data_IF_824174117074
#
_entry.id   IF_824174117074
#
_cell.length_a   1.000
_cell.length_b   1.000
_cell.length_c   1.000
_cell.angle_alpha   90.00
_cell.angle_beta   90.00
_cell.angle_gamma   90.00
#
_symmetry.space_group_name_H-M   'P 1'
#
loop_
_entity.id
_entity.type
_entity.pdbx_description
1 polymer ?
#
# COMPACT_ATOMS: atom_id res chain seq x y z
N UNK A 1 1.38 -11.51 26.86
CA UNK A 1 0.68 -12.11 25.45
C UNK A 1 0.18 -11.03 24.55
N UNK A 2 0.90 -10.48 23.96
CA UNK A 2 0.90 -9.15 22.62
C UNK A 2 -0.30 -10.37 21.37
N UNK A 3 -1.38 -9.83 21.95
CA UNK A 3 -2.67 -10.52 20.59
C UNK A 3 -1.93 -9.89 19.06
N UNK A 4 -1.73 -10.94 18.45
CA UNK A 4 -1.77 -10.93 16.75
C UNK A 4 -3.30 -10.25 16.05
N UNK A 5 -4.15 -10.55 16.77
CA UNK A 5 -5.66 -10.26 16.47
C UNK A 5 -6.34 -9.15 17.49
N UNK A 6 -7.04 -8.03 16.66
CA UNK A 6 -7.99 -7.20 17.19
C UNK A 6 -9.29 -7.55 17.35
N UNK A 7 -9.89 -7.01 18.60
CA UNK A 7 -11.49 -6.93 17.85
C UNK A 7 -11.85 -6.09 17.59
N UNK A 8 -13.03 -5.45 17.01
CA UNK A 8 -13.85 -4.53 16.28
C UNK A 8 -13.49 -2.77 16.82
N UNK A 9 -13.52 -2.92 18.57
CA UNK A 9 -13.45 -1.89 19.48
C UNK A 9 -12.18 -1.40 19.50
N UNK A 10 -11.24 -2.40 19.77
CA UNK A 10 -9.59 -2.47 19.94
C UNK A 10 -9.02 -1.50 18.30
N UNK A 11 -9.37 -2.02 17.63
CA UNK A 11 -9.31 -1.58 15.96
C UNK A 11 -9.83 0.04 15.93
N UNK A 12 -10.86 0.27 16.45
CA UNK A 12 -11.68 1.64 16.14
C UNK A 12 -10.67 2.71 17.42
N UNK A 13 -10.03 2.19 18.47
CA UNK A 13 -9.83 2.82 19.80
C UNK A 13 -8.01 3.10 19.12
N UNK A 14 -7.47 1.98 18.38
CA UNK A 14 -6.44 1.97 17.58
C UNK A 14 -6.29 3.12 16.34
N UNK A 15 -7.33 3.05 15.49
CA UNK A 15 -7.49 4.36 15.05
C UNK A 15 -7.53 5.65 15.12
N UNK A 16 -8.56 6.08 16.66
CA UNK A 16 -8.66 7.04 16.73
C UNK A 16 -7.03 7.54 17.79
N UNK A 17 -6.56 6.81 18.40
CA UNK A 17 -5.19 6.94 18.62
C UNK A 17 -4.03 7.15 17.60
N UNK A 18 -4.47 6.77 16.39
CA UNK A 18 -3.60 7.27 15.34
C UNK A 18 -3.72 8.42 14.53
N UNK A 19 -5.13 8.59 14.71
CA UNK A 19 -5.65 10.22 14.36
C UNK A 19 -5.36 11.63 15.25
N UNK A 20 -4.90 11.17 16.51
CA UNK A 20 -5.07 12.09 17.31
C UNK A 20 -3.14 12.47 17.80
N UNK A 21 -2.71 11.68 17.09
CA UNK A 21 -0.70 11.53 17.44
C UNK A 21 -0.63 12.85 17.06
N UNK A 22 0.20 13.64 17.86
CA UNK A 22 1.13 14.55 16.73
C UNK A 22 1.34 14.08 15.76
N UNK A 23 1.54 15.62 14.54
CA UNK A 23 2.47 15.29 13.50
C UNK A 23 3.55 15.36 13.26
N UNK A 24 4.86 14.47 13.57
CA UNK A 24 5.96 14.79 13.77
C UNK A 24 6.41 15.14 12.39
N UNK A 25 7.46 16.43 12.31
CA UNK A 25 7.88 16.93 11.20
C UNK A 25 9.30 15.78 10.91
N UNK A 26 9.46 15.59 11.20
CA UNK A 26 10.56 14.80 11.30
C UNK A 26 11.10 13.26 9.56
N UNK A 27 11.32 13.96 8.86
CA UNK A 27 11.35 13.49 7.59
C UNK A 27 11.77 11.96 7.30
N UNK A 28 12.46 11.40 8.73
CA UNK A 28 12.68 9.89 8.22
C UNK A 28 11.65 9.28 8.92
N UNK A 29 10.59 10.00 9.72
CA UNK A 29 9.52 8.91 9.83
C UNK A 29 8.51 8.38 8.23
N UNK A 30 8.55 6.97 8.07
CA UNK A 30 7.93 6.75 7.45
C UNK A 30 6.22 7.22 7.27
N UNK A 31 5.97 7.76 8.28
CA UNK A 31 4.58 8.12 8.39
C UNK A 31 4.77 9.91 8.46
N UNK A 32 5.18 10.45 7.52
CA UNK A 32 5.13 11.87 7.65
C UNK A 32 3.26 12.69 8.05
N UNK A 33 3.37 13.10 8.95
CA UNK A 33 1.49 13.17 9.52
C UNK A 33 1.12 11.96 9.42
N UNK A 34 -0.55 12.15 9.16
CA UNK A 34 -1.29 10.89 9.34
C UNK A 34 -1.64 10.41 7.55
N UNK A 35 -0.29 10.96 6.63
CA UNK A 35 -0.98 10.59 5.12
C UNK A 35 -1.81 10.98 4.87
N UNK A 36 -2.39 11.74 4.97
CA UNK A 36 -4.25 12.22 4.67
C UNK A 36 -5.56 10.92 5.18
N UNK A 37 -5.14 10.55 6.25
CA UNK A 37 -5.97 9.23 6.87
C UNK A 37 -7.18 10.08 7.80
N UNK A 38 -8.24 9.94 7.11
CA UNK A 38 -9.68 10.48 8.09
C UNK A 38 -10.11 9.09 8.58
N UNK A 39 -11.33 9.64 9.52
CA UNK A 39 -12.03 8.31 9.92
C UNK A 39 -13.25 8.54 9.30
N UNK A 40 -13.69 7.02 8.32
CA UNK A 40 -14.58 7.07 7.60
C UNK A 40 -15.96 6.62 8.92
N UNK A 41 -17.16 6.82 9.36
CA UNK A 41 -18.48 6.15 9.78
C UNK A 41 -19.27 5.73 8.49
N UNK A 42 -19.67 4.10 8.36
CA UNK A 42 -20.80 3.99 7.85
C UNK A 42 -21.95 4.90 7.86
N UNK A 43 -22.47 4.70 6.67
CA UNK A 43 -24.11 5.57 6.59
C UNK A 43 -24.74 4.73 7.07
N UNK A 44 -24.73 3.79 7.31
CA UNK A 44 -25.90 2.41 7.79
C UNK A 44 -25.41 1.78 9.22
N UNK A 45 -24.45 1.65 9.00
CA UNK A 45 -24.05 1.00 10.75
C UNK A 45 -23.15 1.52 11.63
N UNK A 46 -23.92 2.45 12.64
CA UNK A 46 -22.89 3.47 13.48
C UNK A 46 -21.84 3.04 14.37
N UNK A 47 -21.74 1.59 14.28
CA UNK A 47 -20.62 0.65 14.90
C UNK A 47 -19.22 0.44 13.96
N UNK A 48 -19.72 0.82 12.62
CA UNK A 48 -18.63 0.48 11.66
C UNK A 48 -18.27 1.85 11.38
N UNK A 49 -16.63 1.84 11.80
CA UNK A 49 -15.57 2.61 10.99
C UNK A 49 -14.68 1.90 10.56
N UNK A 50 -13.85 2.78 9.71
CA UNK A 50 -12.40 2.61 8.97
C UNK A 50 -11.93 3.68 8.82
N UNK A 51 -10.32 3.92 8.29
CA UNK A 51 -9.73 4.94 8.20
C UNK A 51 -9.96 5.19 6.78
N UNK A 52 -9.72 6.12 5.98
CA UNK A 52 -10.26 6.61 4.52
C UNK A 52 -9.47 7.52 4.12
N UNK A 53 -8.77 7.71 3.10
CA UNK A 53 -8.01 8.80 2.50
C UNK A 53 -8.17 8.29 0.28
N UNK A 54 -7.89 9.63 0.06
CA UNK A 54 -7.67 10.31 -1.47
C UNK A 54 -6.49 10.07 -1.84
N UNK A 55 -5.73 9.45 -2.74
CA UNK A 55 -4.39 10.05 -3.16
C UNK A 55 -4.26 9.54 -4.77
N UNK A 56 -3.42 10.24 -5.19
CA UNK A 56 -3.29 10.22 -6.85
C UNK A 56 -2.15 9.29 -7.07
N UNK A 57 -2.17 8.42 -7.75
CA UNK A 57 -1.29 7.73 -8.16
C UNK A 57 -0.50 7.94 -9.41
N UNK A 58 0.76 7.81 -9.54
CA UNK A 58 1.23 7.85 -11.16
C UNK A 58 1.44 6.67 -11.90
N UNK A 59 1.07 6.69 -12.82
CA UNK A 59 1.30 6.05 -13.88
C UNK A 59 2.53 5.80 -14.65
N UNK A 60 3.21 4.45 -14.13
CA UNK A 60 4.43 3.87 -14.96
C UNK A 60 4.82 3.48 -16.15
N UNK A 61 5.60 4.21 -16.95
CA UNK A 61 5.45 3.61 -18.34
C UNK A 61 6.93 2.76 -18.43
N UNK A 62 7.08 2.20 -19.49
CA UNK A 62 7.70 0.87 -19.55
C UNK A 62 9.17 1.88 -19.73
N UNK A 63 9.00 3.12 -20.38
CA UNK A 63 10.84 3.44 -20.36
C UNK A 63 11.09 3.95 -19.27
N UNK A 64 10.11 4.11 -18.20
CA UNK A 64 10.93 4.34 -16.51
C UNK A 64 11.03 3.13 -16.00
N UNK A 65 11.00 2.24 -16.28
CA UNK A 65 11.31 0.69 -16.06
C UNK A 65 12.81 0.36 -15.91
N UNK A 66 13.70 0.83 -17.05
CA UNK A 66 14.83 0.70 -17.82
C UNK A 66 15.79 1.83 -16.74
N UNK A 67 15.53 2.72 -16.36
CA UNK A 67 16.41 3.57 -15.80
C UNK A 67 16.77 3.18 -14.28
N UNK A 68 15.61 2.15 -13.47
CA UNK A 68 16.17 1.77 -12.41
C UNK A 68 17.31 0.77 -12.43
N UNK A 69 17.12 -0.23 -13.71
CA UNK A 69 18.47 -0.92 -13.50
C UNK A 69 19.80 -0.67 -13.83
N UNK A 70 19.62 0.16 -14.39
CA UNK A 70 21.40 1.12 -14.24
C UNK A 70 21.54 1.54 -13.15
N UNK A 71 20.83 1.82 -12.57
CA UNK A 71 21.57 2.44 -10.90
C UNK A 71 22.35 1.13 -9.54
N UNK A 72 22.04 0.39 -10.42
CA UNK A 72 23.06 -1.04 -9.53
C UNK A 72 24.68 -1.43 -10.23
N UNK A 73 25.03 -0.92 -11.19
CA UNK A 73 26.30 -1.46 -11.74
C UNK A 73 27.45 -0.54 -12.28
N UNK A 74 27.64 0.35 -11.51
CA UNK A 74 28.44 1.23 -11.54
C UNK A 74 29.41 1.30 -9.61
N UNK A 75 30.52 0.73 -9.61
CA UNK A 75 31.69 1.30 -9.09
C UNK A 75 32.53 0.64 -9.60
N UNK A 76 32.75 1.40 -10.91
CA UNK A 76 34.35 1.84 -10.90
C UNK A 76 34.77 3.01 -11.53
N UNK A 77 34.61 4.33 -11.22
CA UNK A 77 35.33 5.62 -11.86
C UNK A 77 37.08 5.50 -11.89
N UNK A 78 37.26 5.91 -13.03
CA UNK A 78 38.36 5.96 -13.77
C UNK A 78 38.33 7.52 -15.04
N UNK A 79 38.53 8.25 -14.73
CA UNK A 79 38.28 9.87 -15.37
C UNK A 79 38.96 9.68 -16.60
N UNK A 80 38.32 10.04 -18.08
CA UNK A 80 38.48 11.29 -18.74
C UNK A 80 37.99 11.62 -19.26
N UNK A 81 38.81 13.19 -19.50
CA UNK A 81 38.59 14.72 -19.84
C UNK A 81 37.92 14.48 -21.36
N UNK A 82 36.68 14.29 -22.05
CA UNK A 82 36.54 14.90 -23.28
C UNK A 82 34.88 16.14 -23.00
N UNK A 83 35.47 17.26 -23.82
CA UNK A 83 34.86 18.61 -24.30
C UNK A 83 34.54 18.41 -25.53
N UNK A 84 32.55 18.22 -25.37
CA UNK A 84 32.04 18.46 -26.28
C UNK A 84 30.63 18.88 -26.13
N UNK A 85 30.37 20.20 -26.36
CA UNK A 85 28.83 20.79 -26.58
C UNK A 85 27.88 20.31 -27.49
N UNK A 86 27.51 19.30 -26.91
CA UNK A 86 26.38 19.04 -27.77
C UNK A 86 24.94 19.05 -27.03
N UNK A 87 24.41 20.21 -27.01
CA UNK A 87 22.87 20.01 -26.66
C UNK A 87 21.99 19.27 -26.93
N UNK A 88 21.47 18.40 -25.54
CA UNK A 88 20.70 17.58 -25.39
C UNK A 88 19.14 17.74 -25.88
N UNK A 89 18.99 16.89 -26.30
CA UNK A 89 17.41 17.23 -27.60
C UNK A 89 16.56 16.61 -25.99
N UNK A 90 15.58 18.10 -26.41
CA UNK A 90 14.56 18.26 -25.55
C UNK A 90 13.61 16.68 -25.21
N UNK A 91 13.46 16.38 -23.95
CA UNK A 91 12.99 15.34 -23.83
C UNK A 91 11.27 15.49 -23.77
N UNK A 92 11.09 14.12 -24.78
CA UNK A 92 9.36 14.17 -25.31
C UNK A 92 9.09 14.23 -23.46
N UNK A 93 8.52 15.46 -23.60
CA UNK A 93 7.38 15.46 -21.91
C UNK A 93 6.20 15.36 -22.44
N UNK A 94 6.17 14.30 -22.49
CA UNK A 94 5.20 12.98 -22.38
C UNK A 94 3.68 14.02 -21.02
N UNK A 95 2.72 14.22 -21.07
CA UNK A 95 2.16 14.90 -19.85
C UNK A 95 2.33 13.30 -19.06
N UNK A 96 2.63 13.61 -17.50
CA UNK A 96 2.48 12.45 -16.55
C UNK A 96 0.85 12.19 -16.23
N UNK A 97 0.86 10.53 -16.21
CA UNK A 97 -0.73 10.66 -16.17
C UNK A 97 -0.60 10.17 -14.34
N UNK A 98 -2.20 10.26 -14.28
CA UNK A 98 -2.47 9.84 -12.79
C UNK A 98 -3.63 9.00 -12.75
N UNK A 99 -3.86 7.68 -11.59
CA UNK A 99 -5.40 7.55 -11.52
C UNK A 99 -5.59 7.89 -10.46
N UNK A 100 -6.43 8.39 -9.76
CA UNK A 100 -7.16 8.39 -8.10
C UNK A 100 -7.75 7.33 -7.52
N UNK A 101 -6.91 7.19 -6.46
CA UNK A 101 -7.50 6.17 -5.44
C UNK A 101 -7.97 6.40 -4.16
N UNK A 102 -9.07 5.82 -3.83
CA UNK A 102 -9.44 6.21 -3.02
C UNK A 102 -9.20 4.34 -1.69
N UNK A 103 -8.33 4.96 -0.52
CA UNK A 103 -7.68 3.62 -0.09
C UNK A 103 -8.47 4.05 1.50
N UNK A 104 -8.91 2.27 1.94
CA UNK A 104 -9.67 2.70 3.79
C UNK A 104 -8.37 1.18 4.27
N UNK A 105 -8.90 0.67 5.32
CA UNK A 105 -8.17 0.48 6.41
C UNK A 105 -9.31 0.00 6.90
N UNK A 106 -9.94 -1.23 6.70
CA UNK A 106 -11.16 -1.60 8.06
C UNK A 106 -10.98 -2.78 8.30
N UNK A 107 -11.67 -3.34 9.36
CA UNK A 107 -11.41 -4.46 9.85
C UNK A 107 -12.43 -5.52 9.30
N UNK A 108 -11.51 -6.73 9.53
CA UNK A 108 -12.18 -7.81 8.83
C UNK A 108 -12.78 -8.99 9.85
N UNK A 109 -13.81 -9.03 10.37
CA UNK A 109 -14.56 -10.21 11.39
C UNK A 109 -14.32 -11.46 10.82
N UNK A 110 -13.83 -11.96 10.38
CA UNK A 110 -13.38 -12.68 9.92
C UNK A 110 -11.70 -13.71 9.81
N UNK A 111 -10.94 -12.30 9.74
CA UNK A 111 -9.67 -12.96 10.44
C UNK A 111 -9.02 -12.09 11.44
N UNK A 112 -10.27 -11.19 12.33
CA UNK A 112 -9.80 -10.14 13.25
C UNK A 112 -8.50 -9.28 13.08
N UNK A 113 -8.19 -9.13 12.21
CA UNK A 113 -7.06 -8.27 11.87
C UNK A 113 -7.89 -7.08 10.79
N UNK A 114 -7.11 -5.90 10.48
CA UNK A 114 -7.55 -4.77 10.01
C UNK A 114 -6.82 -5.36 8.54
N UNK A 115 -7.68 -4.41 7.32
CA UNK A 115 -7.38 -5.06 5.89
C UNK A 115 -7.56 -3.91 5.23
N UNK A 116 -6.28 -3.51 4.18
CA UNK A 116 -6.34 -2.94 3.03
C UNK A 116 -7.20 -3.36 2.29
N UNK A 117 -8.21 -2.08 1.85
CA UNK A 117 -8.70 -2.52 0.76
C UNK A 117 -8.59 -0.99 -0.27
N UNK A 118 -9.10 -0.90 -1.40
CA UNK A 118 -8.68 0.32 -2.04
C UNK A 118 -9.97 0.23 -3.25
N UNK A 119 -9.97 1.14 -3.75
CA UNK A 119 -10.93 1.58 -5.75
C UNK A 119 -10.17 2.77 -6.50
N UNK A 120 -10.05 2.28 -7.77
CA UNK A 120 -9.40 3.32 -8.29
C UNK A 120 -10.04 3.41 -9.92
N UNK A 121 -10.18 5.09 -9.93
CA UNK A 121 -10.71 5.67 -11.10
C UNK A 121 -9.82 6.24 -11.88
N UNK A 122 -9.79 6.33 -13.45
CA UNK A 122 -9.19 7.10 -14.14
C UNK A 122 -9.78 8.92 -14.19
N UNK A 123 -9.51 9.49 -14.81
CA UNK A 123 -9.55 10.92 -14.90
C UNK A 123 -11.36 11.26 -15.06
N UNK A 124 -11.93 10.23 -16.21
CA UNK A 124 -13.44 10.06 -16.33
C UNK A 124 -14.46 9.84 -15.33
N UNK A 125 -13.66 9.42 -13.82
CA UNK A 125 -14.57 8.62 -13.09
C UNK A 125 -14.79 7.05 -13.17
N UNK A 126 -14.31 6.72 -14.30
CA UNK A 126 -14.48 5.55 -14.63
C UNK A 126 -13.32 4.16 -13.71
N UNK A 127 -13.77 3.54 -13.38
CA UNK A 127 -13.37 2.35 -12.74
C UNK A 127 -12.16 1.71 -13.48
N UNK A 128 -10.96 1.79 -13.03
CA UNK A 128 -9.28 1.36 -13.44
C UNK A 128 -9.48 -0.25 -13.49
N UNK A 129 -8.91 -0.82 -14.39
CA UNK A 129 -8.42 -2.31 -14.73
C UNK A 129 -7.65 -2.79 -13.52
N UNK A 130 -7.33 -4.13 -13.33
CA UNK A 130 -5.95 -4.63 -12.52
C UNK A 130 -5.17 -4.13 -13.33
N UNK A 131 -4.80 -4.42 -14.66
CA UNK A 131 -3.33 -4.22 -15.39
C UNK A 131 -3.16 -2.81 -15.24
N UNK A 132 -4.05 -2.16 -15.47
CA UNK A 132 -3.80 -0.45 -15.56
C UNK A 132 -3.46 -0.16 -13.75
N UNK A 133 -4.13 -0.76 -12.63
CA UNK A 133 -3.73 -0.24 -11.71
C UNK A 133 -2.05 -0.87 -11.07
N UNK A 134 -1.83 -1.95 -11.72
CA UNK A 134 -0.48 -2.72 -11.70
C UNK A 134 0.31 -1.67 -12.19
N UNK A 135 0.66 -0.84 -13.21
CA UNK A 135 0.91 0.13 -14.13
C UNK A 135 1.48 1.24 -12.80
N UNK A 136 0.78 1.18 -11.92
CA UNK A 136 0.61 2.38 -11.37
C UNK A 136 2.13 2.39 -9.99
N UNK A 137 2.60 3.05 -9.72
CA UNK A 137 2.98 3.26 -8.26
C UNK A 137 2.27 3.21 -7.19
N UNK A 138 1.26 2.42 -7.03
CA UNK A 138 0.53 2.36 -5.73
C UNK A 138 1.14 0.65 -5.21
N UNK A 139 1.60 -0.41 -5.75
CA UNK A 139 1.83 -1.30 -5.53
C UNK A 139 3.77 -1.20 -5.58
N UNK A 140 4.83 -1.65 -4.73
CA UNK A 140 6.27 -1.65 -4.77
C UNK A 140 6.44 -2.22 -6.00
N UNK A 141 7.44 -2.04 -6.95
CA UNK A 141 7.82 -2.37 -7.80
C UNK A 141 8.24 -3.96 -7.62
N UNK A 142 9.22 -4.52 -6.74
CA UNK A 142 9.24 -5.87 -6.09
C UNK A 142 8.44 -6.91 -6.23
N UNK A 143 7.06 -6.85 -5.69
CA UNK A 143 5.34 -7.10 -5.45
C UNK A 143 5.40 -7.68 -6.75
N UNK A 144 5.23 -7.23 -8.05
CA UNK A 144 4.56 -7.00 -9.19
C UNK A 144 5.70 -7.49 -10.55
N UNK A 145 7.29 -7.93 -9.66
CA UNK A 145 7.69 -8.46 -10.45
C UNK A 145 7.60 -10.08 -10.42
N UNK A 146 7.23 -10.37 -9.60
CA UNK A 146 7.54 -12.08 -9.17
C UNK A 146 6.36 -12.98 -9.12
N UNK A 147 5.16 -12.24 -9.27
CA UNK A 147 3.67 -12.46 -9.37
C UNK A 147 2.64 -13.20 -10.34
N UNK A 148 1.93 -14.03 -9.97
CA UNK A 148 0.74 -14.65 -11.36
C UNK A 148 -0.25 -13.98 -11.36
N UNK A 149 -0.43 -12.98 -12.58
CA UNK A 149 -1.83 -12.45 -12.77
C UNK A 149 -2.63 -13.01 -13.64
N UNK A 150 -3.76 -13.22 -13.40
CA UNK A 150 -5.19 -12.55 -14.28
C UNK A 150 -5.97 -11.38 -14.39
N UNK A 151 -6.77 -11.44 -15.11
CA UNK A 151 -7.80 -10.34 -15.44
C UNK A 151 -8.13 -9.62 -13.73
N UNK A 152 -8.95 -10.96 -12.96
CA UNK A 152 -9.38 -10.63 -11.93
C UNK A 152 -8.78 -10.53 -10.21
N UNK A 153 -7.36 -11.61 -10.64
CA UNK A 153 -6.16 -11.59 -9.56
C UNK A 153 -4.79 -11.68 -9.63
N UNK A 154 -4.32 -11.09 -8.50
CA UNK A 154 -2.69 -11.58 -8.35
C UNK A 154 -2.32 -11.78 -7.52
N UNK A 155 -1.87 -12.89 -7.82
CA UNK A 155 -0.83 -14.00 -6.94
C UNK A 155 0.34 -14.42 -6.70
N UNK A 156 0.81 -14.44 -5.45
CA UNK A 156 2.27 -14.65 -5.12
C UNK A 156 2.22 -16.30 -5.49
N UNK A 157 4.10 -16.51 -6.07
CA UNK A 157 4.64 -18.02 -5.62
C UNK A 157 4.33 -18.37 -4.77
N UNK A 158 3.54 -19.80 -4.54
CA UNK A 158 3.31 -20.54 -3.38
C UNK A 158 4.73 -20.88 -2.83
N UNK A 159 4.90 -21.28 -1.76
CA UNK A 159 6.24 -21.79 -0.98
C UNK A 159 5.98 -23.22 -1.47
N UNK A 160 5.05 -24.22 -1.47
CA UNK A 160 4.91 -24.88 -1.76
C UNK A 160 4.55 -25.04 -3.64
N UNK A 161 5.09 -25.74 -4.22
CA UNK A 161 4.92 -25.26 -5.76
C UNK A 161 3.59 -25.81 -6.87
N UNK A 162 2.81 -26.02 -6.04
CA UNK A 162 1.14 -26.73 -6.41
C UNK A 162 0.03 -25.66 -6.36
N UNK A 163 -0.25 -24.51 -6.05
CA UNK A 163 -1.20 -23.67 -5.85
C UNK A 163 -0.25 -21.78 -5.25
N UNK A 164 -0.63 -20.69 -6.40
CA UNK A 164 -0.29 -19.78 -5.82
C UNK A 164 -1.52 -18.72 -5.02
N UNK A 165 -0.91 -18.11 -3.93
CA UNK A 165 -1.39 -17.70 -2.92
C UNK A 165 -1.94 -16.26 -3.15
N UNK A 166 -3.35 -15.44 -3.59
CA UNK A 166 -4.26 -14.79 -3.05
C UNK A 166 -3.09 -13.49 -2.98
N UNK A 167 -2.37 -12.38 -3.69
CA UNK A 167 -2.51 -11.30 -2.56
C UNK A 167 -3.32 -10.21 -2.73
N UNK A 168 -4.05 -10.22 -4.00
CA UNK A 168 -5.19 -9.55 -3.97
C UNK A 168 -6.55 -10.28 -4.53
N UNK A 169 -7.54 -9.92 -4.36
CA UNK A 169 -8.76 -10.68 -3.56
C UNK A 169 -10.15 -9.07 -4.22
N UNK A 170 -11.17 -9.32 -4.73
CA UNK A 170 -12.16 -8.35 -5.32
C UNK A 170 -13.69 -9.18 -3.85
N UNK A 171 -13.81 -7.85 -3.47
CA UNK A 171 -15.17 -7.85 -2.50
C UNK A 171 -16.33 -6.47 -1.89
N UNK A 172 -16.94 -6.65 -1.33
CA UNK A 172 -17.54 -5.60 -0.88
C UNK A 172 -16.85 -4.80 0.31
N UNK A 173 -16.58 -3.72 0.21
CA UNK A 173 -15.74 -2.81 1.19
C UNK A 173 -17.01 -2.97 2.80
N UNK A 174 -16.49 -3.40 3.86
CA UNK A 174 -17.41 -4.05 5.09
C UNK A 174 -17.94 -2.44 5.53
N UNK A 175 -17.52 -1.46 5.16
CA UNK A 175 -18.09 -0.32 6.06
C UNK A 175 -18.90 0.16 4.66
N UNK A 176 -18.62 0.28 3.67
CA UNK A 176 -19.76 0.86 2.53
C UNK A 176 -20.58 0.21 2.27
N UNK A 177 -20.18 -1.09 1.67
CA UNK A 177 -20.91 -2.37 1.05
C UNK A 177 -20.96 -2.31 -0.63
N UNK A 178 -19.51 -1.74 -0.94
CA UNK A 178 -19.63 -1.38 -2.27
C UNK A 178 -18.34 -2.02 -2.70
N UNK A 179 -17.94 -2.66 -4.30
CA UNK A 179 -17.51 -3.68 -4.79
C UNK A 179 -15.52 -2.35 -4.22
N UNK A 180 -14.79 -3.04 -3.88
CA UNK A 180 -13.24 -2.71 -3.62
C UNK A 180 -12.81 -4.03 -3.88
N UNK A 181 -11.20 -3.70 -4.33
CA UNK A 181 -10.10 -5.04 -4.48
C UNK A 181 -9.59 -4.67 -2.88
N UNK A 182 -9.20 -5.54 -2.26
CA UNK A 182 -8.35 -5.95 -0.90
C UNK A 182 -7.31 -6.78 -1.22
N UNK A 183 -6.41 -6.05 -0.35
CA UNK A 183 -5.12 -7.14 0.36
C UNK A 183 -5.55 -8.56 1.16
N UNK A 184 -5.35 -9.60 0.31
CA UNK A 184 -6.11 -10.57 1.69
C UNK A 184 -4.78 -11.09 2.95
N UNK A 185 -5.79 -11.06 3.77
CA UNK A 185 -5.26 -10.86 5.13
C UNK A 185 -4.59 -11.86 5.82
N UNK A 186 -4.54 -13.19 5.44
CA UNK A 186 -4.15 -14.66 5.67
C UNK A 186 -3.04 -14.61 6.28
N UNK A 187 -2.07 -13.82 5.63
CA UNK A 187 -0.71 -13.91 6.30
C UNK A 187 -0.52 -12.51 7.27
N UNK A 188 -1.23 -11.65 7.87
CA UNK A 188 -1.48 -10.79 8.34
C UNK A 188 -1.28 -11.18 10.29
N UNK A 189 -2.00 -12.01 10.71
CA UNK A 189 -2.19 -12.43 11.90
C UNK A 189 -0.72 -13.15 12.62
N UNK A 190 -0.31 -13.92 11.31
CA UNK A 190 1.41 -14.61 11.53
C UNK A 190 2.46 -13.57 11.38
N UNK A 191 2.29 -12.63 10.38
CA UNK A 191 3.49 -11.58 10.56
C UNK A 191 3.23 -11.13 11.57
N UNK A 192 2.11 -10.18 12.21
CA UNK A 192 1.75 -9.35 13.30
C UNK A 192 2.44 -9.87 14.60
N UNK A 193 2.19 -11.32 14.96
CA UNK A 193 2.67 -12.14 15.73
C UNK A 193 3.95 -12.09 16.23
N UNK A 194 4.38 -12.24 14.97
CA UNK A 194 5.79 -12.20 14.84
C UNK A 194 6.47 -10.75 15.35
N UNK A 195 6.31 -9.51 14.61
CA UNK A 195 6.21 -8.23 14.74
C UNK A 195 6.10 -7.95 16.05
N UNK A 196 5.05 -8.40 16.99
CA UNK A 196 4.68 -7.70 18.05
C UNK A 196 5.45 -8.57 19.20
N UNK A 197 5.95 -9.48 19.27
CA UNK A 197 6.61 -10.65 20.39
C UNK A 197 8.01 -9.46 20.83
N UNK A 198 8.22 -8.30 20.14
CA UNK A 198 9.53 -7.11 20.47
C UNK A 198 8.80 -6.79 22.32
N UNK A 199 9.71 -6.69 23.21
CA UNK A 199 9.24 -6.86 24.48
C UNK A 199 8.75 -5.27 24.61
N UNK A 200 8.55 -4.09 23.47
CA UNK A 200 8.50 -2.58 24.05
C UNK A 200 6.67 -2.52 23.28
N UNK A 201 6.63 -3.35 22.50
CA UNK A 201 5.59 -2.68 21.56
C UNK A 201 3.88 -3.78 22.32
N UNK A 202 4.04 -4.18 23.31
CA UNK A 202 3.07 -5.25 24.04
C UNK A 202 1.40 -4.33 24.66
N UNK A 203 1.61 -3.35 24.65
CA UNK A 203 0.70 -2.71 25.40
C UNK A 203 -0.07 -1.38 24.87
N UNK A 204 0.37 -1.05 23.69
CA UNK A 204 -0.38 0.52 22.74
C UNK A 204 -0.94 -0.31 21.25
N UNK A 205 -2.34 -0.24 21.58
CA UNK A 205 -3.12 -0.29 20.67
C UNK A 205 -2.80 1.17 19.09
N UNK A 206 -2.30 1.87 19.56
CA UNK A 206 -1.13 2.68 18.51
C UNK A 206 -0.08 1.86 17.74
N UNK A 207 0.59 1.33 18.47
CA UNK A 207 1.47 0.76 17.82
C UNK A 207 1.41 -0.71 17.18
N UNK A 208 0.25 -1.56 17.62
CA UNK A 208 -0.22 -2.22 16.61
C UNK A 208 -0.27 -1.38 15.00
N UNK A 209 -1.56 -0.26 14.85
CA UNK A 209 -1.82 0.51 13.50
C UNK A 209 -0.12 0.76 12.86
N UNK A 210 0.92 0.97 13.92
CA UNK A 210 1.58 1.53 13.36
C UNK A 210 2.62 -0.06 12.43
N UNK A 211 3.34 -0.85 13.22
CA UNK A 211 3.75 -2.18 13.07
C UNK A 211 2.81 -2.52 11.58
N UNK A 212 1.21 -2.81 11.58
CA UNK A 212 0.72 -3.46 10.69
C UNK A 212 0.88 -2.68 9.51
N UNK A 213 1.00 -0.78 9.39
CA UNK A 213 1.59 0.00 8.27
C UNK A 213 2.90 -0.24 8.05
N UNK A 214 3.65 -0.50 8.63
CA UNK A 214 4.88 -0.72 8.23
C UNK A 214 4.98 -1.87 7.59
N UNK A 215 4.29 -3.45 7.86
CA UNK A 215 3.99 -3.84 7.19
C UNK A 215 3.31 -4.12 5.75
N UNK A 216 1.71 -3.19 5.39
CA UNK A 216 1.50 -3.20 4.37
C UNK A 216 2.54 -2.35 3.80
N UNK A 217 2.94 -1.64 3.95
CA UNK A 217 3.78 -0.31 3.44
C UNK A 217 5.52 -1.93 2.33
N UNK A 218 5.42 -2.72 3.37
CA UNK A 218 6.31 -3.60 2.15
C UNK A 218 5.28 -3.96 0.76
N UNK A 219 4.51 -3.92 0.50
CA UNK A 219 3.91 -3.96 -0.47
C UNK A 219 3.28 -2.86 -1.45
N UNK A 220 2.22 -1.87 -0.23
CA UNK A 220 1.95 -0.87 -1.05
C UNK A 220 3.13 0.06 -0.53
N UNK A 221 3.31 1.52 -2.04
CA UNK A 221 3.27 2.69 -1.36
C UNK A 221 2.77 3.71 -1.21
N UNK A 222 2.60 3.63 0.38
CA UNK A 222 1.68 4.38 1.21
C UNK A 222 2.12 6.26 1.29
N UNK A 223 3.19 6.20 0.94
CA UNK A 223 3.87 7.69 0.76
C UNK A 223 3.06 8.53 -0.60
N UNK A 224 2.64 7.57 -1.58
CA UNK A 224 2.05 8.30 -2.73
C UNK A 224 0.47 9.84 -2.17
#
# INVERSE_FOLDING_TARGET
>A
MSSSHLTRDEFAAACNAFLQRPISNDETSALRGHLGWTLLTSPTVSSLRCLARTVNVRVIREDDTESDEASLNDLDVEEEDIDDATAAPISDQTPTTFVTVQQYIAYSPTFAVPVFYFSSHDANGAPTSLEAILRTNLFKQHVTRSVTRTAHSLSLPGEDAGAPFPLLSQGDHPVLGRPCWFLHPCGIPTAMAELMEEPDMSTHSAAWIDTWLALISTVIDLRT
#
